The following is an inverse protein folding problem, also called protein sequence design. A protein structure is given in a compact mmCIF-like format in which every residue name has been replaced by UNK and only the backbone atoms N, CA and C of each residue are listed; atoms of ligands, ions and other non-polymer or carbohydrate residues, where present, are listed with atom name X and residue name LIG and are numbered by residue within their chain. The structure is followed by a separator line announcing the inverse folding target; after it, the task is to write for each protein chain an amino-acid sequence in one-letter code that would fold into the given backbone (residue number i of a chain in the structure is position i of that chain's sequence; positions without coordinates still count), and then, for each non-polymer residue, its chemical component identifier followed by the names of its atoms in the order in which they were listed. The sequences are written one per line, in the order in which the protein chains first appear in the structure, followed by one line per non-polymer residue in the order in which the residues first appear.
data_IF_638501862319
#
_entry.id   IF_638501862319
#
_cell.length_a   1.000
_cell.length_b   1.000
_cell.length_c   1.000
_cell.angle_alpha   90.00
_cell.angle_beta   90.00
_cell.angle_gamma   90.00
#
_symmetry.space_group_name_H-M   'P 1'
#
loop_
_entity.id
_entity.type
_entity.pdbx_description
1 polymer ?
#
# COMPACT_ATOMS: atom_id res chain seq x y z
N UNK A 1 62.53 -62.12 23.15
CA UNK A 1 63.50 -61.03 24.53
C UNK A 1 62.80 -59.07 24.27
N UNK A 2 62.63 -58.81 25.26
CA UNK A 2 62.35 -57.46 26.00
C UNK A 2 62.96 -56.42 25.05
N UNK A 3 62.26 -55.47 25.04
CA UNK A 3 63.14 -53.64 24.68
C UNK A 3 61.64 -52.81 24.99
N UNK A 4 62.19 -52.25 26.61
CA UNK A 4 61.45 -51.66 26.80
C UNK A 4 61.06 -50.51 26.59
N UNK A 5 60.37 -50.04 26.69
CA UNK A 5 60.30 -47.94 26.03
C UNK A 5 59.59 -47.28 26.96
N UNK A 6 59.95 -46.94 28.21
CA UNK A 6 59.63 -45.74 28.69
C UNK A 6 58.13 -45.15 28.96
N UNK A 7 57.93 -45.43 30.03
CA UNK A 7 56.45 -44.28 30.36
C UNK A 7 56.82 -42.94 30.92
N UNK A 8 56.92 -41.75 30.05
CA UNK A 8 56.89 -40.69 30.67
C UNK A 8 56.04 -40.00 31.80
N UNK A 9 56.20 -39.48 32.25
CA UNK A 9 55.58 -39.35 33.52
C UNK A 9 54.20 -38.51 33.28
N UNK A 10 52.88 -39.37 33.70
CA UNK A 10 51.72 -38.77 33.95
C UNK A 10 51.86 -37.93 35.03
N UNK A 11 51.17 -36.54 34.50
CA UNK A 11 50.90 -35.16 35.51
C UNK A 11 49.41 -35.72 35.86
N UNK A 12 49.50 -36.37 36.81
CA UNK A 12 48.64 -36.57 38.16
C UNK A 12 48.36 -35.26 38.72
N UNK A 13 46.99 -34.33 38.37
CA UNK A 13 46.68 -33.26 39.39
C UNK A 13 46.16 -32.00 37.90
N UNK A 14 46.33 -31.97 37.02
CA UNK A 14 45.16 -30.70 36.25
C UNK A 14 43.99 -31.74 35.85
N UNK A 15 42.93 -31.30 36.98
CA UNK A 15 41.68 -31.06 36.27
C UNK A 15 41.61 -29.93 34.76
N UNK A 16 41.24 -30.69 33.98
CA UNK A 16 40.70 -29.73 32.50
C UNK A 16 39.49 -29.41 32.99
N UNK A 17 38.34 -28.48 33.82
CA UNK A 17 37.96 -27.37 33.74
C UNK A 17 37.74 -26.97 32.13
N UNK A 18 37.32 -27.37 31.39
CA UNK A 18 36.49 -27.31 30.74
C UNK A 18 35.93 -25.98 30.83
N UNK A 19 35.89 -24.78 30.27
CA UNK A 19 35.46 -23.28 30.66
C UNK A 19 34.05 -23.71 29.95
N UNK A 20 32.90 -23.37 30.84
CA UNK A 20 31.46 -23.53 30.65
C UNK A 20 31.04 -22.53 29.28
N UNK A 21 31.73 -22.27 28.94
CA UNK A 21 31.49 -21.22 27.68
C UNK A 21 31.61 -21.54 26.20
N UNK A 22 31.75 -23.13 26.25
CA UNK A 22 31.68 -23.45 24.79
C UNK A 22 30.99 -24.85 25.10
N UNK A 23 29.85 -25.06 25.39
CA UNK A 23 28.84 -25.51 25.16
C UNK A 23 27.54 -25.02 24.83
N UNK A 24 28.11 -24.87 22.97
CA UNK A 24 26.50 -24.43 22.21
C UNK A 24 25.40 -25.52 22.61
N UNK A 25 24.70 -25.12 23.06
CA UNK A 25 23.48 -26.16 23.50
C UNK A 25 22.91 -26.60 21.80
N UNK A 26 22.78 -27.71 22.23
CA UNK A 26 22.39 -28.43 20.71
C UNK A 26 21.05 -28.02 20.78
N UNK A 27 21.11 -27.45 19.30
CA UNK A 27 19.54 -27.31 18.65
C UNK A 27 19.07 -28.33 18.67
N UNK A 28 17.85 -28.76 19.29
CA UNK A 28 17.24 -29.66 19.53
C UNK A 28 15.57 -29.50 19.72
N UNK A 29 14.75 -29.36 18.25
CA UNK A 29 13.10 -28.56 17.97
C UNK A 29 12.39 -29.99 18.77
N UNK A 30 12.84 -30.95 18.52
CA UNK A 30 11.80 -32.02 19.00
C UNK A 30 11.88 -31.84 20.44
N UNK A 31 12.65 -31.26 21.51
CA UNK A 31 12.55 -31.08 23.08
C UNK A 31 11.91 -30.11 23.22
N UNK A 32 12.39 -29.14 22.35
CA UNK A 32 11.35 -27.48 22.71
C UNK A 32 9.82 -28.02 22.01
N UNK A 33 9.48 -28.70 21.14
CA UNK A 33 8.11 -29.25 20.75
C UNK A 33 7.57 -29.75 21.74
N UNK A 34 8.25 -30.62 22.22
CA UNK A 34 7.32 -32.06 23.24
C UNK A 34 6.79 -30.29 24.93
N UNK A 35 8.05 -29.77 25.25
CA UNK A 35 7.76 -28.64 26.77
C UNK A 35 6.72 -27.83 25.74
N UNK A 36 6.50 -27.73 24.26
CA UNK A 36 5.25 -26.17 24.46
C UNK A 36 4.24 -27.46 24.34
N UNK A 37 4.01 -28.02 23.53
CA UNK A 37 2.69 -29.62 23.43
C UNK A 37 2.21 -30.02 24.65
N UNK A 38 3.30 -29.80 25.41
CA UNK A 38 2.75 -30.40 27.24
C UNK A 38 1.96 -29.15 27.60
N UNK A 39 2.76 -28.03 27.54
CA UNK A 39 1.79 -26.99 28.05
C UNK A 39 0.78 -26.53 27.54
N UNK A 40 0.70 -26.31 26.03
CA UNK A 40 -0.71 -26.64 25.25
C UNK A 40 -1.81 -27.76 25.85
N UNK A 41 -1.36 -28.80 26.28
CA UNK A 41 -2.39 -29.78 26.51
C UNK A 41 -2.63 -30.06 27.51
N UNK A 42 -1.88 -28.87 28.47
CA UNK A 42 -2.63 -28.69 29.82
C UNK A 42 -3.57 -27.38 30.48
N UNK A 43 -3.17 -26.82 29.55
CA UNK A 43 -4.24 -25.06 29.21
C UNK A 43 -5.81 -25.04 28.51
N UNK A 44 -5.30 -26.64 27.29
CA UNK A 44 -6.70 -26.61 26.63
C UNK A 44 -6.90 -25.93 25.77
N UNK A 45 -8.27 -25.62 25.56
CA UNK A 45 -8.76 -24.33 25.03
C UNK A 45 -9.33 -22.83 25.63
N UNK A 46 -8.82 -23.15 26.96
CA UNK A 46 -8.28 -21.67 27.52
C UNK A 46 -7.36 -20.88 26.73
N UNK A 47 -7.37 -19.83 26.44
CA UNK A 47 -6.51 -18.73 25.62
C UNK A 47 -5.84 -18.02 26.39
N UNK A 48 -6.31 -17.56 27.37
CA UNK A 48 -5.95 -17.16 28.15
C UNK A 48 -4.87 -17.58 28.87
N UNK A 49 -5.18 -19.17 29.54
CA UNK A 49 -4.09 -19.76 29.99
C UNK A 49 -3.15 -20.33 29.14
N UNK A 50 -3.32 -20.23 28.12
CA UNK A 50 -2.04 -20.28 26.57
C UNK A 50 -1.45 -18.93 27.22
N UNK A 51 -2.00 -17.94 27.00
CA UNK A 51 -1.18 -16.47 26.79
C UNK A 51 0.00 -16.42 28.37
N UNK A 52 -0.91 -17.01 28.80
CA UNK A 52 -0.08 -16.90 30.72
C UNK A 52 1.10 -18.04 30.29
N UNK A 53 0.89 -19.19 30.30
CA UNK A 53 1.86 -20.01 29.76
C UNK A 53 3.26 -19.88 28.82
N UNK A 54 2.68 -19.58 27.87
CA UNK A 54 3.56 -19.04 26.63
C UNK A 54 4.66 -17.93 27.44
N UNK A 55 4.02 -16.98 27.91
CA UNK A 55 4.73 -15.55 28.90
C UNK A 55 5.67 -16.27 29.86
N UNK A 56 5.01 -16.95 30.52
CA UNK A 56 6.04 -17.91 31.92
C UNK A 56 6.67 -18.56 31.19
N UNK A 57 7.06 -19.58 29.90
CA UNK A 57 7.68 -20.54 29.24
C UNK A 57 8.86 -20.11 28.51
N UNK A 58 8.72 -18.64 27.76
CA UNK A 58 9.86 -17.63 27.76
C UNK A 58 10.74 -17.42 28.31
N UNK A 59 10.85 -16.95 29.71
CA UNK A 59 11.47 -17.21 30.40
C UNK A 59 12.85 -18.20 30.55
N UNK A 60 12.37 -19.60 30.48
CA UNK A 60 12.80 -20.83 30.40
C UNK A 60 13.48 -21.27 29.07
N UNK A 61 12.22 -21.54 27.67
CA UNK A 61 12.72 -21.70 26.71
C UNK A 61 13.04 -20.53 25.52
N UNK A 62 14.25 -20.93 24.84
CA UNK A 62 14.48 -20.36 23.52
C UNK A 62 13.97 -19.79 22.52
N UNK A 63 12.68 -19.33 22.78
CA UNK A 63 11.60 -18.68 21.93
C UNK A 63 12.32 -18.27 20.43
N UNK A 64 13.75 -17.15 20.43
CA UNK A 64 14.33 -16.99 19.29
C UNK A 64 15.06 -17.72 18.68
N UNK A 65 15.23 -18.99 18.95
CA UNK A 65 16.52 -20.02 18.44
C UNK A 65 14.91 -21.20 17.68
N UNK A 66 13.80 -21.20 18.28
CA UNK A 66 12.96 -22.05 18.09
C UNK A 66 11.58 -21.38 17.68
N UNK A 67 12.14 -20.09 16.91
CA UNK A 67 11.05 -19.27 16.38
C UNK A 67 10.26 -20.29 15.48
N UNK A 68 10.59 -20.16 14.52
CA UNK A 68 9.59 -21.47 13.39
C UNK A 68 9.25 -22.54 14.39
N UNK A 69 9.47 -23.79 14.96
CA UNK A 69 9.04 -24.59 15.43
C UNK A 69 7.75 -24.11 16.44
N UNK A 70 8.17 -22.79 17.28
CA UNK A 70 7.21 -22.34 17.96
C UNK A 70 5.75 -21.75 16.92
N UNK A 71 6.10 -21.20 16.26
CA UNK A 71 4.44 -20.58 15.23
C UNK A 71 4.09 -22.00 14.45
N UNK A 72 5.28 -23.18 14.24
CA UNK A 72 4.51 -24.24 13.63
C UNK A 72 3.42 -24.79 14.53
N UNK A 73 4.04 -24.89 15.75
CA UNK A 73 2.90 -25.45 16.64
C UNK A 73 1.82 -24.51 16.96
N UNK A 74 2.19 -23.56 17.11
CA UNK A 74 0.76 -22.73 17.47
C UNK A 74 -0.31 -22.67 16.01
N UNK A 75 -0.06 -22.61 15.22
CA UNK A 75 -0.66 -22.52 13.96
C UNK A 75 -1.22 -24.31 13.57
N UNK A 76 -0.31 -24.89 13.48
CA UNK A 76 -0.61 -26.65 12.58
C UNK A 76 -0.15 -27.51 13.94
N UNK A 77 -0.30 -27.20 15.40
CA UNK A 77 -0.19 -28.16 15.99
C UNK A 77 0.99 -29.14 16.76
N UNK A 78 1.86 -28.97 15.37
CA UNK A 78 3.33 -29.82 15.56
C UNK A 78 4.16 -29.20 14.18
N UNK A 79 5.79 -29.37 13.91
CA UNK A 79 6.61 -29.10 13.14
C UNK A 79 6.14 -29.55 11.64
N UNK A 80 5.89 -28.26 10.61
CA UNK A 80 5.83 -28.73 9.38
C UNK A 80 7.01 -29.68 8.55
N UNK A 81 7.25 -30.40 7.71
CA UNK A 81 7.90 -30.27 6.80
C UNK A 81 8.38 -29.46 5.60
N UNK A 82 9.06 -29.50 5.45
CA UNK A 82 9.77 -28.90 3.69
C UNK A 82 7.91 -29.02 2.93
N UNK A 83 7.49 -28.10 2.31
CA UNK A 83 6.18 -27.98 1.86
C UNK A 83 5.07 -27.92 2.68
N UNK A 84 4.83 -27.71 4.03
CA UNK A 84 3.73 -27.66 4.86
C UNK A 84 2.70 -28.88 5.09
N UNK A 85 3.04 -30.12 4.77
CA UNK A 85 2.90 -31.18 5.33
C UNK A 85 3.15 -31.25 7.03
N UNK A 86 2.16 -31.84 7.55
CA UNK A 86 2.58 -32.22 9.44
C UNK A 86 4.15 -33.55 9.54
N UNK A 87 5.43 -33.19 10.13
CA UNK A 87 5.83 -33.83 10.12
C UNK A 87 5.46 -35.19 10.84
N UNK A 88 5.98 -36.48 9.95
CA UNK A 88 5.53 -37.71 10.47
C UNK A 88 5.83 -37.97 12.28
N UNK A 89 6.40 -37.06 12.95
CA UNK A 89 6.83 -37.12 14.52
C UNK A 89 5.62 -36.91 15.12
N UNK A 90 5.52 -37.44 15.85
CA UNK A 90 4.17 -38.05 16.89
C UNK A 90 3.57 -36.85 17.76
N UNK A 91 4.41 -36.17 18.15
CA UNK A 91 4.23 -34.52 19.39
C UNK A 91 3.52 -33.75 18.53
N UNK A 92 2.21 -34.22 18.70
CA UNK A 92 1.21 -33.23 18.44
C UNK A 92 0.20 -32.38 19.12
N UNK A 93 -0.08 -31.11 19.23
CA UNK A 93 -1.38 -31.11 20.00
C UNK A 93 -2.75 -30.44 19.25
N UNK A 94 -3.81 -30.55 20.07
CA UNK A 94 -4.84 -30.34 19.43
C UNK A 94 -5.54 -28.83 19.69
N UNK A 95 -4.55 -28.01 20.38
CA UNK A 95 -5.10 -26.81 21.10
C UNK A 95 -3.73 -26.01 20.02
N UNK A 96 -4.59 -26.04 18.67
CA UNK A 96 -3.99 -25.10 17.65
C UNK A 96 -5.01 -24.36 16.64
N UNK A 97 -4.39 -23.19 15.53
CA UNK A 97 -5.13 -22.47 15.22
C UNK A 97 -6.16 -23.63 14.33
N UNK A 98 -5.07 -24.90 13.54
CA UNK A 98 -6.22 -25.69 12.83
C UNK A 98 -6.92 -26.41 12.86
N UNK A 99 -6.67 -26.86 14.31
CA UNK A 99 -7.89 -27.85 15.05
C UNK A 99 -9.06 -26.70 15.53
N UNK A 100 -8.74 -25.23 15.83
CA UNK A 100 -9.92 -24.79 16.28
C UNK A 100 -11.53 -24.40 15.16
N UNK A 101 -12.62 -23.99 16.36
CA UNK A 101 -13.40 -23.64 15.10
C UNK A 101 -13.11 -22.25 14.40
N UNK A 102 -13.91 -22.12 13.16
CA UNK A 102 -14.01 -21.77 11.69
C UNK A 102 -14.91 -20.73 12.27
N UNK A 103 -14.62 -19.53 12.81
CA UNK A 103 -15.19 -18.32 12.99
C UNK A 103 -14.27 -17.07 14.01
N UNK A 104 -15.18 -15.80 13.69
CA UNK A 104 -14.24 -15.05 13.82
C UNK A 104 -14.14 -14.47 15.28
N UNK A 105 -14.90 -15.04 16.42
CA UNK A 105 -14.76 -14.71 17.73
C UNK A 105 -13.38 -15.61 18.16
N UNK A 106 -13.14 -16.95 17.57
CA UNK A 106 -11.93 -18.13 18.08
C UNK A 106 -11.13 -17.60 17.29
N UNK A 107 -10.65 -17.36 16.26
CA UNK A 107 -10.02 -16.13 15.38
C UNK A 107 -9.52 -15.21 16.06
N UNK A 108 -10.30 -14.26 16.84
CA UNK A 108 -10.13 -13.16 17.24
C UNK A 108 -9.11 -13.44 19.07
N UNK A 109 -9.38 -14.30 19.29
CA UNK A 109 -8.98 -14.65 20.53
C UNK A 109 -8.16 -15.25 20.45
N UNK A 110 -7.27 -16.06 19.10
CA UNK A 110 -6.30 -16.32 19.20
C UNK A 110 -5.07 -15.61 18.47
N UNK A 111 -5.59 -14.43 17.74
CA UNK A 111 -5.22 -13.36 17.89
C UNK A 111 -4.61 -12.51 19.02
N UNK A 112 -5.37 -12.32 20.14
CA UNK A 112 -4.94 -11.86 21.23
C UNK A 112 -3.73 -12.73 21.66
N UNK A 113 -3.52 -13.71 21.75
CA UNK A 113 -2.51 -14.64 21.96
C UNK A 113 -1.04 -14.36 21.69
N UNK A 114 -1.34 -14.05 19.94
CA UNK A 114 -0.01 -13.62 19.29
C UNK A 114 0.04 -12.29 19.33
N UNK A 115 -0.54 -11.62 19.77
CA UNK A 115 -0.20 -10.11 19.82
C UNK A 115 0.27 -10.07 21.30
N UNK A 116 -0.42 -10.66 22.38
CA UNK A 116 0.63 -10.58 23.99
C UNK A 116 1.62 -11.48 23.76
N UNK A 117 1.96 -12.54 22.99
CA UNK A 117 3.48 -12.56 22.64
C UNK A 117 4.66 -12.16 22.40
N UNK A 118 4.40 -11.67 20.99
CA UNK A 118 4.72 -10.58 20.48
C UNK A 118 5.15 -9.60 20.98
N UNK A 119 3.79 -8.90 21.94
CA UNK A 119 4.21 -7.33 22.69
C UNK A 119 5.30 -8.01 23.58
N UNK A 120 5.18 -8.78 24.09
CA UNK A 120 6.30 -9.31 25.29
C UNK A 120 7.62 -9.45 24.85
N UNK A 121 7.46 -10.56 23.50
CA UNK A 121 8.89 -11.30 23.14
C UNK A 121 9.34 -10.23 21.62
N UNK A 122 9.02 -9.39 21.85
CA UNK A 122 9.55 -8.21 20.47
C UNK A 122 10.41 -8.83 19.47
N UNK A 123 11.42 -9.34 19.88
CA UNK A 123 12.70 -9.91 19.07
C UNK A 123 11.89 -11.59 18.62
N UNK A 124 10.69 -11.96 18.61
CA UNK A 124 9.87 -13.03 17.90
C UNK A 124 9.42 -12.07 16.63
N UNK A 125 9.00 -10.92 16.60
CA UNK A 125 8.26 -10.04 15.10
C UNK A 125 8.93 -10.53 14.02
N UNK A 126 9.84 -10.60 13.57
CA UNK A 126 10.31 -11.05 12.54
C UNK A 126 10.30 -12.57 12.26
N UNK A 127 10.45 -13.32 13.02
CA UNK A 127 10.80 -14.58 12.86
C UNK A 127 9.06 -15.08 12.99
N UNK A 128 8.05 -14.28 13.03
CA UNK A 128 6.57 -15.10 13.14
C UNK A 128 6.31 -14.11 11.17
N UNK A 129 6.41 -13.06 11.25
CA UNK A 129 6.44 -12.60 10.01
C UNK A 129 7.07 -13.40 8.96
N UNK A 130 8.39 -13.81 9.01
CA UNK A 130 8.96 -14.81 7.91
C UNK A 130 8.37 -16.62 7.63
N UNK A 131 7.88 -16.41 9.41
CA UNK A 131 7.04 -18.30 9.16
C UNK A 131 6.20 -18.09 8.58
N UNK A 132 4.87 -17.16 9.01
CA UNK A 132 3.70 -16.45 8.32
C UNK A 132 3.76 -16.62 6.72
N UNK A 133 4.73 -15.88 5.99
CA UNK A 133 5.23 -15.95 4.58
C UNK A 133 5.46 -17.30 4.46
N UNK A 134 6.09 -18.01 5.13
CA UNK A 134 6.38 -19.69 4.50
C UNK A 134 4.75 -20.27 4.23
N UNK A 135 4.16 -20.23 5.51
CA UNK A 135 3.03 -20.75 5.79
C UNK A 135 2.10 -20.52 4.52
N UNK A 136 2.09 -19.51 3.88
CA UNK A 136 1.09 -18.76 3.08
C UNK A 136 1.95 -18.84 1.52
N UNK A 137 2.88 -19.45 1.87
CA UNK A 137 3.82 -20.37 0.32
C UNK A 137 3.26 -21.39 0.09
N UNK A 138 2.96 -21.98 1.57
CA UNK A 138 2.40 -23.91 1.77
C UNK A 138 1.12 -23.77 1.87
N UNK A 139 0.24 -22.73 0.99
CA UNK A 139 -1.32 -23.15 1.60
C UNK A 139 -1.72 -24.25 0.83
N UNK A 140 -1.28 -24.96 -0.27
CA UNK A 140 -1.16 -25.91 -1.02
C UNK A 140 -1.59 -27.39 -0.33
N UNK A 141 -0.61 -27.59 0.68
CA UNK A 141 -0.62 -28.27 1.56
C UNK A 141 -1.25 -28.92 2.61
N UNK A 142 -2.40 -27.60 2.84
CA UNK A 142 -2.99 -27.31 4.10
C UNK A 142 -4.82 -27.73 3.26
N UNK A 143 -6.08 -27.86 4.42
CA UNK A 143 -7.34 -28.15 3.98
C UNK A 143 -7.80 -26.79 3.53
N UNK A 144 -9.00 -27.01 2.98
CA UNK A 144 -9.53 -25.61 2.87
C UNK A 144 -10.20 -25.29 4.14
N UNK A 145 -10.46 -26.08 5.10
CA UNK A 145 -10.83 -25.29 6.82
C UNK A 145 -9.51 -24.84 7.75
N UNK A 146 -8.29 -25.67 7.44
CA UNK A 146 -6.99 -25.04 7.89
C UNK A 146 -6.81 -23.68 7.18
N UNK A 147 -6.88 -23.61 5.89
CA UNK A 147 -6.44 -22.23 5.02
C UNK A 147 -7.65 -21.15 5.26
N UNK A 148 -9.01 -21.42 5.37
CA UNK A 148 -9.48 -20.27 6.17
C UNK A 148 -9.34 -19.96 7.46
N UNK A 149 -9.25 -20.91 8.48
CA UNK A 149 -8.81 -20.37 9.52
C UNK A 149 -7.62 -19.62 9.74
N UNK A 150 -6.68 -19.92 9.00
CA UNK A 150 -5.24 -19.06 8.56
C UNK A 150 -5.32 -17.49 8.27
N UNK A 151 -6.37 -17.42 7.24
CA UNK A 151 -6.57 -16.61 6.37
C UNK A 151 -7.64 -15.36 7.38
N UNK A 152 -8.44 -15.69 8.17
CA UNK A 152 -9.15 -15.29 9.41
C UNK A 152 -8.26 -14.65 9.59
N UNK A 153 -7.46 -15.46 10.73
CA UNK A 153 -6.39 -14.67 11.67
C UNK A 153 -5.32 -14.02 10.74
N UNK A 154 -4.91 -14.18 9.74
CA UNK A 154 -3.57 -12.92 9.44
C UNK A 154 -4.62 -12.14 9.06
N UNK A 155 -5.86 -11.99 8.48
CA UNK A 155 -6.85 -10.77 8.23
C UNK A 155 -6.74 -9.79 9.20
N UNK A 156 -6.94 -10.23 11.00
CA UNK A 156 -7.44 -9.84 11.96
C UNK A 156 -5.95 -9.15 12.52
N UNK A 157 -4.74 -9.97 12.45
CA UNK A 157 -3.15 -9.92 12.90
C UNK A 157 -2.69 -8.85 11.70
N UNK A 158 -3.24 -8.57 10.72
CA UNK A 158 -2.61 -7.51 9.68
C UNK A 158 -3.62 -5.96 10.19
N UNK A 159 -4.98 -6.61 10.36
CA UNK A 159 -5.88 -5.14 10.92
C UNK A 159 -5.15 -4.63 12.43
N UNK A 160 -4.72 -5.21 13.17
CA UNK A 160 -3.90 -4.88 14.18
C UNK A 160 -2.60 -4.30 14.47
N UNK A 161 -2.63 -4.79 13.42
CA UNK A 161 -0.95 -4.44 13.30
C UNK A 161 0.22 -5.22 13.41
N UNK A 162 -0.18 -6.00 14.06
CA UNK A 162 0.72 -7.21 14.36
C UNK A 162 1.61 -7.71 13.29
N UNK A 163 1.19 -8.13 12.29
CA UNK A 163 1.93 -8.64 10.85
C UNK A 163 2.18 -7.48 9.51
N UNK A 164 3.38 -7.01 9.06
CA UNK A 164 3.14 -6.39 8.06
C UNK A 164 2.36 -6.93 6.84
N UNK A 165 1.58 -6.04 6.07
CA UNK A 165 1.25 -6.25 4.74
C UNK A 165 2.20 -7.11 3.59
N UNK A 166 3.93 -6.55 3.95
CA UNK A 166 4.55 -7.64 2.91
C UNK A 166 4.36 -8.95 3.31
N UNK A 167 3.91 -9.51 3.96
CA UNK A 167 3.49 -11.29 3.68
C UNK A 167 2.64 -11.55 2.88
N UNK A 168 1.65 -10.59 2.09
CA UNK A 168 1.29 -11.10 1.11
C UNK A 168 1.48 -11.14 -0.20
N UNK A 169 3.14 -10.86 -0.05
CA UNK A 169 4.11 -10.98 -1.53
C UNK A 169 3.80 -12.80 -1.70
N UNK A 170 3.46 -13.71 -0.69
CA UNK A 170 3.66 -14.81 -0.99
C UNK A 170 2.39 -15.35 -1.44
N UNK A 171 1.26 -14.83 -1.29
CA UNK A 171 -0.07 -15.07 -2.22
C UNK A 171 0.10 -14.89 -3.49
N UNK A 172 1.29 -14.08 -4.07
CA UNK A 172 1.63 -13.85 -5.73
C UNK A 172 2.44 -14.99 -5.90
N UNK A 173 2.91 -16.47 -5.20
CA UNK A 173 3.37 -17.25 -5.94
C UNK A 173 2.40 -18.11 -7.41
N UNK A 174 3.11 -18.47 -8.31
CA UNK A 174 2.17 -18.93 -9.73
C UNK A 174 1.93 -20.20 -9.26
N UNK A 175 2.29 -21.39 -8.41
CA UNK A 175 1.85 -22.43 -8.51
C UNK A 175 0.04 -21.77 -7.77
N UNK A 176 0.42 -20.91 -6.17
CA UNK A 176 -0.59 -20.88 -5.66
C UNK A 176 -2.51 -20.08 -6.84
N UNK A 177 -1.48 -18.78 -7.37
CA UNK A 177 -2.23 -17.98 -8.35
C UNK A 177 -2.94 -19.05 -9.53
N UNK A 178 -2.23 -20.45 -9.93
CA UNK A 178 -2.44 -21.14 -11.42
C UNK A 178 -3.75 -21.32 -10.39
N UNK A 179 -4.09 -22.41 -9.47
CA UNK A 179 -4.84 -23.05 -8.71
C UNK A 179 -6.00 -22.48 -8.38
N UNK A 180 -5.89 -21.16 -8.10
CA UNK A 180 -7.39 -20.43 -6.99
C UNK A 180 -6.92 -20.07 -5.80
N UNK A 181 -5.75 -20.80 -5.38
CA UNK A 181 -5.62 -21.22 -4.15
C UNK A 181 -5.35 -19.42 -3.33
N UNK A 182 -5.00 -18.23 -4.21
CA UNK A 182 -4.32 -17.33 -3.67
C UNK A 182 -5.65 -16.40 -3.73
N UNK A 183 -6.36 -16.49 -4.60
CA UNK A 183 -7.77 -15.42 -4.31
C UNK A 183 -8.76 -16.28 -3.45
N UNK A 184 -8.59 -17.32 -3.14
CA UNK A 184 -9.51 -17.69 -2.22
C UNK A 184 -9.36 -17.51 -0.87
N UNK A 185 -7.95 -17.45 -0.78
CA UNK A 185 -7.49 -17.78 0.75
C UNK A 185 -7.64 -15.90 0.76
N UNK A 186 -7.13 -14.97 -0.33
CA UNK A 186 -7.60 -13.34 -0.52
C UNK A 186 -9.09 -13.00 0.11
N UNK A 187 -9.81 -14.10 0.08
CA UNK A 187 -11.18 -12.97 0.17
C UNK A 187 -11.60 -13.23 1.63
N UNK A 188 -11.12 -14.68 2.41
CA UNK A 188 -11.48 -14.77 3.90
C UNK A 188 -10.92 -13.59 4.76
N UNK A 189 -9.26 -13.60 4.01
CA UNK A 189 -8.25 -12.30 4.58
C UNK A 189 -8.94 -11.19 4.74
N UNK A 190 -9.40 -10.61 3.24
CA UNK A 190 -9.81 -9.51 3.47
C UNK A 190 -11.08 -9.23 4.02
N UNK A 191 -12.40 -10.26 3.92
CA UNK A 191 -13.39 -10.00 5.12
C UNK A 191 -13.13 -10.06 6.57
N UNK A 192 -11.88 -10.71 7.33
CA UNK A 192 -11.57 -10.47 8.39
C UNK A 192 -10.86 -9.68 8.68
N UNK A 193 -10.30 -8.98 7.80
CA UNK A 193 -9.32 -7.63 7.81
C UNK A 193 -10.18 -6.41 7.93
N UNK A 194 -11.02 -6.23 6.98
CA UNK A 194 -12.34 -5.00 6.71
C UNK A 194 -13.73 -5.45 8.29
N UNK A 195 -13.66 -6.61 8.25
CA UNK A 195 -14.57 -6.51 9.49
C UNK A 195 -13.84 -6.39 11.15
N UNK A 196 -12.17 -6.37 11.00
CA UNK A 196 -11.48 -5.93 12.48
C UNK A 196 -11.11 -4.57 12.51
N UNK A 197 -11.34 -3.88 11.20
CA UNK A 197 -10.95 -2.37 11.07
C UNK A 197 -12.11 -2.38 9.88
N UNK A 198 -11.19 -1.57 8.31
CA UNK A 198 -12.19 -0.81 7.66
C UNK A 198 -11.03 -1.21 6.28
N UNK A 199 -11.94 -0.53 5.11
CA UNK A 199 -11.05 -0.72 3.72
C UNK A 199 -10.29 0.20 4.03
N UNK A 200 -10.09 1.69 4.90
CA UNK A 200 -8.81 2.15 4.92
C UNK A 200 -8.02 2.11 5.70
N UNK A 201 -8.19 1.07 6.77
CA UNK A 201 -6.73 0.15 7.47
C UNK A 201 -5.76 -0.44 6.19
N UNK A 202 -6.80 -1.59 5.64
CA UNK A 202 -6.66 -2.27 4.46
C UNK A 202 -5.41 -1.18 3.72
N UNK A 203 -6.00 -0.04 2.92
CA UNK A 203 -5.38 0.44 1.48
C UNK A 203 -4.44 1.51 2.10
N UNK A 204 -4.12 1.94 3.45
CA UNK A 204 -2.96 2.14 3.86
C UNK A 204 -1.72 1.15 4.42
N UNK A 205 -2.24 0.15 4.97
CA UNK A 205 -1.09 -0.91 5.28
C UNK A 205 -0.70 -1.46 3.26
N UNK A 206 -1.56 -1.30 2.79
CA UNK A 206 -0.91 -2.12 1.09
C UNK A 206 -0.10 -0.96 0.58
N UNK A 207 -0.59 0.24 0.95
CA UNK A 207 0.49 1.78 0.15
C UNK A 207 1.49 1.47 1.26
N UNK A 208 1.56 1.55 2.60
CA UNK A 208 2.93 1.51 2.96
C UNK A 208 4.44 0.20 2.74
N UNK A 209 3.77 -0.64 2.18
CA UNK A 209 4.81 -1.92 1.51
C UNK A 209 4.87 -1.71 0.12
N UNK A 210 3.79 -1.01 -0.49
CA UNK A 210 4.06 -0.58 -1.78
C UNK A 210 2.95 -2.25 -2.83
N UNK A 211 2.19 -2.84 -1.98
CA UNK A 211 1.36 -3.60 -2.73
C UNK A 211 0.11 -3.24 -2.98
N UNK A 212 -0.56 -2.49 -3.05
CA UNK A 212 -1.52 -1.71 -3.33
C UNK A 212 -2.07 -1.79 -5.37
N UNK A 213 -0.55 -1.42 -5.95
CA UNK A 213 -0.91 -2.06 -7.31
C UNK A 213 -1.22 -3.46 -7.73
N UNK A 214 -0.61 -4.48 -6.48
CA UNK A 214 -0.60 -5.87 -7.13
C UNK A 214 -1.66 -7.03 -6.63
N UNK A 215 -2.76 -5.93 -6.19
CA UNK A 215 -3.30 -7.25 -6.42
C UNK A 215 -4.21 -7.90 -6.85
N UNK A 216 -3.85 -7.46 -8.38
CA UNK A 216 -4.14 -8.14 -9.54
C UNK A 216 -3.57 -9.73 -9.71
N UNK A 217 -2.46 -9.70 -9.42
CA UNK A 217 -1.47 -10.68 -9.36
C UNK A 217 -2.16 -11.96 -8.39
N UNK A 218 -3.23 -12.23 -7.78
CA UNK A 218 -3.96 -13.48 -7.11
C UNK A 218 -4.54 -14.04 -7.99
N UNK A 219 -4.74 -13.55 -9.45
CA UNK A 219 -5.17 -13.89 -10.09
C UNK A 219 -4.01 -14.35 -11.03
N UNK A 220 -3.95 -15.42 -12.61
CA UNK A 220 -3.63 -16.14 -13.51
C UNK A 220 -3.14 -14.81 -14.48
N UNK A 221 -2.14 -14.57 -15.08
CA UNK A 221 -2.78 -13.15 -16.16
C UNK A 221 -3.40 -13.42 -17.31
N UNK A 222 -3.98 -14.29 -17.72
CA UNK A 222 -5.75 -14.27 -18.40
C UNK A 222 -6.66 -13.94 -18.03
N UNK A 223 -6.62 -13.58 -16.66
CA UNK A 223 -7.69 -13.08 -15.66
C UNK A 223 -7.29 -11.86 -15.33
N UNK A 224 -6.10 -11.27 -15.23
CA UNK A 224 -5.74 -9.97 -14.32
C UNK A 224 -6.46 -9.37 -15.18
N UNK A 225 -7.94 -9.04 -14.99
CA UNK A 225 -8.91 -7.41 -15.21
C UNK A 225 -9.55 -7.09 -14.65
N UNK A 226 -9.96 -6.05 -14.64
CA UNK A 226 -10.62 -4.89 -13.57
C UNK A 226 -12.15 -5.78 -13.33
N UNK A 227 -12.98 -6.61 -14.20
CA UNK A 227 -14.04 -6.99 -14.56
C UNK A 227 -14.02 -8.00 -13.40
N UNK A 228 -13.22 -8.66 -14.25
CA UNK A 228 -12.93 -10.12 -13.32
C UNK A 228 -12.10 -9.96 -11.36
N UNK A 229 -11.32 -8.99 -11.62
CA UNK A 229 -11.40 -8.80 -10.26
C UNK A 229 -12.43 -8.36 -9.67
N UNK A 230 -13.00 -7.24 -9.96
CA UNK A 230 -14.04 -7.06 -9.47
C UNK A 230 -15.27 -7.78 -9.23
N UNK A 231 -15.87 -8.65 -10.11
CA UNK A 231 -16.59 -9.60 -9.78
C UNK A 231 -16.78 -10.30 -8.48
N UNK A 232 -15.16 -10.97 -9.36
CA UNK A 232 -14.67 -12.41 -8.18
C UNK A 232 -14.90 -12.09 -6.66
N UNK A 233 -14.36 -10.16 -6.56
CA UNK A 233 -14.46 -9.89 -4.88
C UNK A 233 -16.12 -9.57 -4.60
N UNK A 234 -16.93 -8.90 -5.51
CA UNK A 234 -18.14 -8.72 -5.16
C UNK A 234 -19.08 -9.43 -5.16
N UNK A 235 -18.60 -10.77 -5.86
CA UNK A 235 -19.63 -11.93 -5.77
C UNK A 235 -19.35 -12.33 -4.16
N UNK A 236 -18.30 -12.68 -3.84
CA UNK A 236 -17.54 -12.87 -2.48
C UNK A 236 -18.00 -11.82 -1.55
N UNK A 237 -18.76 -10.77 -1.68
CA UNK A 237 -19.08 -9.71 -0.71
C UNK A 237 -17.92 -8.80 -0.26
N UNK A 238 -17.05 -8.42 -1.35
CA UNK A 238 -16.28 -7.21 -0.53
C UNK A 238 -16.05 -6.36 -2.00
N UNK A 239 -17.11 -5.84 -1.99
CA UNK A 239 -17.49 -4.56 -2.48
C UNK A 239 -16.31 -3.30 -2.80
N UNK A 240 -16.03 -3.25 -1.44
CA UNK A 240 -15.10 -2.40 -0.91
C UNK A 240 -13.78 -2.24 -1.70
N UNK A 241 -13.55 -3.27 -1.28
CA UNK A 241 -12.23 -3.58 -2.24
C UNK A 241 -12.07 -4.04 -3.48
N UNK A 242 -12.80 -4.41 -4.33
CA UNK A 242 -13.59 -4.29 -5.66
C UNK A 242 -13.28 -2.89 -5.96
N UNK A 243 -13.71 -2.34 -5.37
CA UNK A 243 -13.69 -0.29 -5.53
C UNK A 243 -12.27 0.30 -5.57
N UNK A 244 -11.85 0.16 -4.16
CA UNK A 244 -10.45 0.00 -4.33
C UNK A 244 -9.08 -0.12 -4.81
N UNK A 245 -9.36 -1.11 -5.48
CA UNK A 245 -8.28 -1.96 -6.41
C UNK A 245 -8.79 -1.33 -8.04
N UNK A 246 -10.03 -1.08 -8.11
CA UNK A 246 -10.50 -0.10 -9.81
C UNK A 246 -9.81 1.32 -9.44
N UNK A 247 -10.39 2.00 -8.42
CA UNK A 247 -9.60 2.77 -8.03
C UNK A 247 -8.29 3.09 -8.12
N UNK A 248 -7.42 2.50 -7.78
CA UNK A 248 -5.73 2.29 -7.53
C UNK A 248 -5.52 1.81 -9.29
N UNK A 249 -5.86 1.28 -9.87
CA UNK A 249 -5.67 0.89 -11.41
C UNK A 249 -5.85 2.33 -12.10
N UNK A 250 -6.98 3.02 -11.86
CA UNK A 250 -7.24 4.00 -12.28
C UNK A 250 -5.57 4.83 -12.43
N UNK A 251 -5.63 5.27 -10.92
CA UNK A 251 -4.43 6.27 -10.32
C UNK A 251 -3.60 5.61 -11.33
N UNK A 252 -3.09 4.28 -11.23
CA UNK A 252 -2.03 3.80 -12.01
C UNK A 252 -1.56 4.01 -13.33
N UNK A 253 -2.66 3.88 -14.22
CA UNK A 253 -2.83 4.57 -15.71
C UNK A 253 -2.85 5.85 -15.65
N UNK A 254 -3.23 7.13 -14.87
CA UNK A 254 -2.90 7.93 -15.22
C UNK A 254 -1.56 8.43 -14.56
N UNK A 255 -0.86 7.58 -14.08
CA UNK A 255 0.53 8.14 -13.57
C UNK A 255 1.31 7.59 -14.71
N UNK A 256 1.25 6.68 -15.49
CA UNK A 256 1.87 5.86 -16.54
C UNK A 256 1.25 7.10 -18.14
N UNK A 257 0.46 7.19 -17.71
CA UNK A 257 -0.40 8.38 -19.19
C UNK A 257 0.23 9.64 -18.60
N UNK A 258 0.77 9.96 -17.50
CA UNK A 258 1.86 11.50 -17.16
C UNK A 258 3.12 11.42 -17.32
N UNK A 259 3.69 10.25 -16.93
CA UNK A 259 4.87 9.61 -17.64
C UNK A 259 4.80 10.00 -18.84
N UNK A 260 4.26 9.26 -19.91
CA UNK A 260 4.81 9.37 -21.42
C UNK A 260 4.11 10.43 -21.72
N UNK A 261 3.55 11.16 -21.57
CA UNK A 261 3.41 13.01 -21.71
C UNK A 261 4.98 13.94 -21.53
N UNK A 262 5.71 13.35 -20.54
CA UNK A 262 6.67 14.08 -19.82
C UNK A 262 7.91 13.62 -21.13
N UNK A 263 7.83 12.45 -21.22
CA UNK A 263 8.75 11.77 -22.16
C UNK A 263 8.64 12.05 -23.27
N UNK A 264 7.68 12.73 -24.01
CA UNK A 264 7.04 13.34 -25.12
C UNK A 264 7.24 14.62 -24.85
N UNK A 265 7.43 15.44 -24.34
CA UNK A 265 7.91 17.23 -24.09
C UNK A 265 9.44 17.20 -23.89
N UNK A 266 10.09 15.57 -23.36
CA UNK A 266 11.42 15.92 -23.53
C UNK A 266 11.88 15.55 -24.51
N UNK A 267 11.12 14.54 -25.52
CA UNK A 267 11.57 14.19 -26.86
C UNK A 267 11.74 15.72 -27.71
N UNK A 268 10.84 16.62 -27.60
CA UNK A 268 10.19 17.71 -27.98
C UNK A 268 9.56 17.38 -29.23
N UNK A 269 8.38 16.49 -28.79
CA UNK A 269 7.65 16.03 -29.85
C UNK A 269 6.61 17.36 -30.07
N UNK A 270 5.89 17.42 -30.79
CA UNK A 270 5.54 18.63 -31.55
C UNK A 270 4.22 18.75 -30.71
N UNK A 271 3.44 19.74 -30.21
CA UNK A 271 1.99 19.80 -29.47
C UNK A 271 0.37 19.34 -30.24
N UNK A 272 1.04 19.22 -31.79
CA UNK A 272 0.13 18.48 -32.20
C UNK A 272 -0.39 16.95 -32.40
N UNK A 273 0.46 16.34 -32.16
CA UNK A 273 0.92 14.90 -31.90
C UNK A 273 0.87 14.55 -30.33
N UNK A 274 1.15 15.48 -29.81
CA UNK A 274 0.97 15.32 -27.92
C UNK A 274 -0.24 15.46 -28.01
N UNK A 275 -1.09 16.42 -28.46
CA UNK A 275 -2.63 16.84 -28.30
C UNK A 275 -3.20 15.86 -28.66
N UNK A 276 -3.10 14.62 -29.79
CA UNK A 276 -3.52 13.85 -30.85
C UNK A 276 -4.05 12.44 -29.96
N UNK A 277 -2.65 12.02 -29.48
CA UNK A 277 -2.22 10.65 -28.98
C UNK A 277 -3.05 11.23 -27.43
N UNK A 278 -2.90 12.54 -26.23
CA UNK A 278 -4.06 12.73 -25.51
C UNK A 278 -5.30 12.08 -25.86
N UNK A 279 -5.49 13.25 -26.99
CA UNK A 279 -7.40 13.22 -27.47
C UNK A 279 -7.46 11.46 -27.59
N UNK A 280 -6.27 10.47 -27.83
CA UNK A 280 -6.47 9.04 -28.69
C UNK A 280 -6.80 8.06 -26.54
N UNK A 281 -6.04 8.44 -26.38
CA UNK A 281 -5.58 8.07 -24.52
C UNK A 281 -7.79 8.54 -23.70
N UNK A 282 -7.93 9.56 -23.83
CA UNK A 282 -9.20 9.80 -23.75
C UNK A 282 -10.11 8.91 -23.83
N UNK A 283 -10.37 8.32 -25.22
CA UNK A 283 -11.27 7.72 -26.01
C UNK A 283 -10.77 6.36 -25.11
N UNK A 284 -10.18 6.07 -25.78
CA UNK A 284 -9.42 4.68 -24.45
C UNK A 284 -9.88 3.72 -23.30
N UNK A 285 -9.46 5.36 -22.65
CA UNK A 285 -9.57 5.13 -21.29
C UNK A 285 -11.16 5.53 -20.79
N UNK A 286 -12.16 6.27 -21.47
CA UNK A 286 -13.42 6.99 -20.95
C UNK A 286 -12.61 8.15 -20.28
N UNK A 287 -11.29 8.79 -20.61
CA UNK A 287 -11.22 9.79 -19.29
C UNK A 287 -12.16 11.19 -19.36
N UNK A 288 -12.56 11.99 -18.82
CA UNK A 288 -13.10 12.76 -19.15
C UNK A 288 -11.88 14.43 -19.09
N UNK A 289 -12.44 15.31 -20.08
CA UNK A 289 -11.37 16.34 -19.94
C UNK A 289 -10.95 17.47 -18.68
N UNK A 290 -11.88 17.35 -17.73
CA UNK A 290 -11.55 17.74 -16.10
C UNK A 290 -10.15 16.71 -15.71
N UNK A 291 -10.17 15.18 -16.03
CA UNK A 291 -8.97 14.49 -15.29
C UNK A 291 -7.60 14.89 -16.57
N UNK A 292 -8.27 15.29 -18.19
CA UNK A 292 -6.89 15.12 -18.70
C UNK A 292 -6.27 16.19 -18.36
N UNK A 293 -6.58 17.64 -18.35
CA UNK A 293 -6.40 18.72 -17.69
C UNK A 293 -5.70 18.73 -16.90
N UNK A 294 -6.29 18.15 -15.95
CA UNK A 294 -5.26 17.92 -14.65
C UNK A 294 -4.03 17.20 -14.92
N UNK A 295 -3.96 16.40 -15.57
CA UNK A 295 -2.80 15.19 -16.28
C UNK A 295 -1.81 16.32 -16.97
N UNK A 296 -2.59 17.01 -17.90
CA UNK A 296 -1.76 17.93 -18.50
C UNK A 296 -0.64 18.70 -17.68
N UNK A 297 -1.35 19.67 -16.94
CA UNK A 297 -0.88 20.35 -15.90
C UNK A 297 0.57 20.19 -15.04
N UNK A 298 -0.29 19.02 -14.45
CA UNK A 298 0.78 17.96 -13.26
C UNK A 298 2.34 18.26 -14.72
N UNK A 299 1.86 17.33 -15.60
CA UNK A 299 3.36 16.85 -16.61
C UNK A 299 3.58 18.28 -16.61
N UNK A 300 3.15 19.39 -17.66
CA UNK A 300 3.61 20.86 -17.89
C UNK A 300 4.30 21.28 -16.58
N UNK A 301 3.49 21.62 -15.84
CA UNK A 301 4.34 21.88 -14.15
C UNK A 301 5.78 20.87 -13.37
N UNK A 302 5.75 19.88 -13.77
CA UNK A 302 6.71 18.71 -13.47
C UNK A 302 8.16 19.09 -14.74
N UNK A 303 7.89 18.97 -15.77
CA UNK A 303 8.55 19.25 -16.88
C UNK A 303 9.91 19.95 -16.83
N UNK A 304 9.99 21.20 -16.17
CA UNK A 304 11.18 21.72 -15.60
C UNK A 304 11.53 22.00 -13.61
N UNK A 305 12.92 22.24 -13.99
CA UNK A 305 13.44 22.41 -12.27
C UNK A 305 13.00 24.13 -12.04
N UNK A 306 12.04 24.25 -10.53
CA UNK A 306 11.79 25.26 -10.48
C UNK A 306 12.99 26.33 -9.81
N UNK A 307 13.04 27.09 -10.12
CA UNK A 307 13.51 28.65 -9.41
C UNK A 307 13.10 28.45 -7.99
N UNK A 308 14.10 28.89 -6.98
CA UNK A 308 13.80 28.91 -5.46
C UNK A 308 13.67 30.49 -4.98
N UNK A 309 14.18 31.23 -5.84
CA UNK A 309 13.41 32.71 -5.70
C UNK A 309 12.20 33.28 -6.47
N UNK A 310 11.62 33.72 -5.25
CA UNK A 310 10.04 34.13 -5.84
C UNK A 310 9.72 35.33 -6.99
N UNK A 311 10.56 36.19 -6.97
CA UNK A 311 10.66 36.47 -8.79
C UNK A 311 11.13 35.70 -9.56
N UNK A 312 12.23 35.29 -9.28
CA UNK A 312 12.78 34.27 -10.90
C UNK A 312 11.76 33.02 -11.14
N UNK A 313 11.42 32.73 -10.19
CA UNK A 313 10.22 31.09 -10.50
C UNK A 313 8.99 31.54 -10.90
N UNK A 314 8.38 33.34 -10.84
CA UNK A 314 7.03 33.54 -10.93
C UNK A 314 7.71 33.66 -12.93
N UNK A 315 9.26 34.80 -13.50
CA UNK A 315 9.25 34.57 -14.25
C UNK A 315 9.48 33.38 -15.37
N UNK A 316 9.79 32.70 -14.66
CA UNK A 316 10.42 31.34 -15.31
C UNK A 316 8.77 31.04 -15.75
N UNK A 317 7.98 30.27 -14.37
CA UNK A 317 6.70 29.85 -14.69
C UNK A 317 5.70 30.58 -15.88
N UNK A 318 5.79 32.15 -15.92
CA UNK A 318 4.94 32.60 -16.82
C UNK A 318 5.34 32.13 -18.57
N UNK A 319 7.08 32.24 -18.39
CA UNK A 319 7.34 31.54 -19.71
C UNK A 319 7.09 30.42 -20.33
N UNK A 320 7.46 29.65 -19.31
CA UNK A 320 7.06 28.25 -19.63
C UNK A 320 5.78 28.00 -19.72
N UNK A 321 4.41 28.28 -19.12
CA UNK A 321 3.40 28.24 -19.01
C UNK A 321 2.85 28.87 -20.38
N UNK A 322 3.34 30.01 -21.04
CA UNK A 322 2.95 30.14 -22.27
C UNK A 322 3.64 29.81 -23.18
N UNK A 323 4.97 29.17 -23.37
CA UNK A 323 5.18 27.90 -24.29
C UNK A 323 4.35 27.00 -24.43
N UNK A 324 3.52 26.20 -23.42
CA UNK A 324 2.67 25.27 -22.94
C UNK A 324 1.08 25.73 -23.40
N UNK A 325 0.82 26.79 -23.57
CA UNK A 325 -0.59 27.56 -23.47
C UNK A 325 -1.29 26.68 -24.96
N UNK A 326 -0.87 26.58 -25.61
CA UNK A 326 -1.43 25.80 -26.99
C UNK A 326 -2.09 24.51 -26.20
N UNK A 327 -2.02 24.12 -25.32
CA UNK A 327 -1.43 22.36 -25.02
C UNK A 327 -2.51 22.32 -24.25
N UNK A 328 -2.32 23.36 -22.81
CA UNK A 328 -3.68 23.88 -22.03
C UNK A 328 -4.78 23.88 -22.37
N UNK A 329 -4.97 24.93 -23.35
CA UNK A 329 -6.16 25.29 -24.29
C UNK A 329 -6.74 24.15 -25.02
N UNK A 330 -5.99 23.14 -25.86
CA UNK A 330 -6.75 21.84 -26.64
C UNK A 330 -7.66 20.93 -24.85
N UNK A 331 -7.11 21.33 -24.23
CA UNK A 331 -8.32 20.59 -22.75
C UNK A 331 -8.74 21.31 -21.99
N UNK A 332 -8.82 22.87 -22.12
CA UNK A 332 -9.95 23.51 -21.35
C UNK A 332 -10.97 24.11 -22.37
N UNK A 333 -11.62 23.23 -23.11
CA UNK A 333 -12.70 23.74 -23.65
C UNK A 333 -13.84 23.75 -23.40
N UNK A 334 -14.05 23.31 -22.00
CA UNK A 334 -15.63 23.38 -21.30
C UNK A 334 -14.93 24.49 -20.33
N UNK A 335 -16.06 24.57 -19.70
CA UNK A 335 -16.09 25.89 -18.21
C UNK A 335 -15.67 24.82 -16.95
N UNK A 336 -16.05 23.56 -17.14
CA UNK A 336 -15.79 22.54 -15.75
C UNK A 336 -14.18 22.21 -16.10
N UNK A 337 -13.84 22.10 -17.62
CA UNK A 337 -12.55 21.90 -17.30
C UNK A 337 -11.29 23.18 -17.06
N UNK A 338 -11.88 24.38 -17.69
CA UNK A 338 -11.19 25.59 -17.06
C UNK A 338 -11.36 25.16 -15.64
N UNK A 339 -12.52 25.61 -15.04
CA UNK A 339 -12.21 25.63 -13.65
C UNK A 339 -11.61 24.64 -12.86
N UNK A 340 -11.24 23.42 -13.23
CA UNK A 340 -10.68 22.08 -13.16
C UNK A 340 -9.04 22.66 -12.87
N UNK A 341 -8.81 23.41 -14.21
CA UNK A 341 -7.19 24.25 -14.26
C UNK A 341 -7.36 25.25 -12.96
N UNK A 342 -7.79 25.78 -13.12
CA UNK A 342 -8.24 27.07 -12.33
C UNK A 342 -7.81 26.22 -10.68
N UNK A 343 -8.73 25.37 -10.62
CA UNK A 343 -8.12 24.98 -8.65
C UNK A 343 -6.66 24.05 -8.76
N UNK A 344 -6.19 23.50 -9.68
CA UNK A 344 -5.06 23.07 -9.63
C UNK A 344 -4.04 24.05 -9.83
N UNK A 345 -3.72 25.19 -10.53
CA UNK A 345 -3.02 26.98 -9.89
C UNK A 345 -3.02 27.05 -8.77
N UNK A 346 -4.42 26.77 -7.69
CA UNK A 346 -4.85 27.36 -6.96
C UNK A 346 -3.75 26.85 -5.55
N UNK A 347 -4.30 25.44 -5.76
CA UNK A 347 -3.48 24.29 -5.20
C UNK A 347 -1.93 24.44 -5.32
N UNK A 348 -1.56 24.61 -6.68
CA UNK A 348 -0.22 24.36 -6.40
C UNK A 348 0.50 25.53 -6.03
N UNK A 349 -0.01 26.58 -6.38
CA UNK A 349 0.42 27.82 -5.72
C UNK A 349 0.27 28.19 -4.19
N UNK A 350 -0.41 27.23 -3.56
CA UNK A 350 -0.36 27.24 -2.34
C UNK A 350 0.38 26.22 -1.73
N UNK A 351 0.64 25.01 -2.19
CA UNK A 351 1.68 24.11 -1.73
C UNK A 351 2.87 23.82 -2.10
N UNK A 352 3.16 25.14 -2.70
CA UNK A 352 4.53 25.44 -3.11
C UNK A 352 4.33 27.12 -3.02
N UNK A 353 5.63 27.87 -2.05
CA UNK A 353 5.86 28.80 -1.34
C UNK A 353 6.37 29.38 -2.09
N UNK A 354 7.08 29.04 -3.06
CA UNK A 354 7.69 30.11 -4.25
C UNK A 354 6.88 30.96 -5.15
N UNK A 355 5.83 29.87 -5.63
CA UNK A 355 4.65 30.71 -6.06
C UNK A 355 3.40 31.04 -5.58
N UNK A 356 3.64 31.83 -4.54
CA UNK A 356 2.11 32.67 -3.45
C UNK A 356 2.20 33.53 -4.29
N UNK A 357 3.00 34.53 -4.90
CA UNK A 357 2.51 35.66 -5.70
C UNK A 357 2.62 35.57 -7.35
N UNK A 358 3.15 34.28 -7.85
CA UNK A 358 2.74 33.41 -9.11
C UNK A 358 1.45 33.83 -9.74
N UNK A 359 0.48 33.09 -8.83
CA UNK A 359 -1.07 33.41 -8.94
C UNK A 359 -1.60 33.94 -10.15
N UNK A 360 -2.02 35.14 -9.57
CA UNK A 360 -2.39 36.37 -10.40
C UNK A 360 -1.79 36.16 -11.76
N UNK A 361 -0.74 36.67 -12.10
CA UNK A 361 0.49 36.34 -13.37
C UNK A 361 -0.03 35.61 -13.76
N UNK A 362 -0.39 33.91 -13.55
CA UNK A 362 -0.57 32.68 -14.28
C UNK A 362 -1.70 32.81 -14.75
N UNK A 363 -2.79 33.38 -13.54
CA UNK A 363 -3.96 33.67 -14.29
C UNK A 363 -4.76 34.25 -15.80
N UNK A 364 -3.81 35.33 -15.38
CA UNK A 364 -4.02 36.94 -16.01
C UNK A 364 -3.44 36.34 -17.54
N UNK A 365 -2.19 35.17 -17.47
CA UNK A 365 -1.84 35.01 -18.54
C UNK A 365 -2.25 33.97 -19.42
N UNK A 366 -3.20 33.08 -18.57
CA UNK A 366 -4.10 31.74 -19.31
C UNK A 366 -5.08 32.82 -20.08
N UNK A 367 -5.30 33.38 -19.06
CA UNK A 367 -6.53 34.51 -20.09
C UNK A 367 -6.38 35.09 -21.43
N UNK A 368 -5.67 35.45 -20.91
CA UNK A 368 -4.71 36.37 -22.60
C UNK A 368 -4.45 35.28 -23.97
N UNK A 369 -4.29 34.24 -23.02
CA UNK A 369 -3.54 32.96 -24.38
C UNK A 369 -5.33 32.04 -25.17
N UNK A 370 -6.38 32.67 -23.87
CA UNK A 370 -7.52 31.75 -23.99
C UNK A 370 -7.65 30.73 -24.07
N UNK A 371 -6.90 30.35 -22.79
CA UNK A 371 -6.72 29.17 -21.83
C UNK A 371 -7.57 29.13 -20.62
N UNK A 372 -8.32 30.09 -20.64
CA UNK A 372 -9.40 30.36 -19.24
C UNK A 372 -10.30 31.22 -19.47
N UNK A 373 -11.61 31.43 -19.72
CA UNK A 373 -12.61 32.17 -20.27
C UNK A 373 -13.11 33.30 -18.87
N UNK A 374 -13.60 34.16 -19.14
CA UNK A 374 -14.29 35.48 -17.69
C UNK A 374 -14.95 34.43 -17.10
N UNK A 375 -15.95 33.71 -17.28
CA UNK A 375 -16.98 32.91 -16.88
C UNK A 375 -15.99 32.12 -15.85
N UNK A 376 -15.73 31.75 -16.20
CA UNK A 376 -14.72 30.82 -15.66
C UNK A 376 -13.61 31.17 -14.18
N UNK A 377 -13.61 32.12 -14.64
CA UNK A 377 -12.57 33.06 -13.59
C UNK A 377 -13.40 33.86 -12.52
N UNK A 378 -14.42 34.33 -13.15
CA UNK A 378 -15.68 34.89 -12.16
C UNK A 378 -16.17 34.01 -10.99
N UNK A 379 -16.65 32.63 -11.89
CA UNK A 379 -17.28 31.39 -11.37
C UNK A 379 -16.21 31.08 -10.05
N UNK A 380 -14.96 30.65 -10.65
CA UNK A 380 -14.23 30.71 -9.60
C UNK A 380 -13.81 31.69 -7.85
N UNK A 381 -13.69 32.88 -8.67
CA UNK A 381 -13.57 33.59 -7.35
C UNK A 381 -14.90 33.78 -6.76
N UNK A 382 -16.38 34.28 -7.25
CA UNK A 382 -17.63 34.24 -6.05
C UNK A 382 -17.70 33.04 -5.17
N UNK A 383 -17.75 31.60 -5.96
CA UNK A 383 -17.93 30.68 -5.19
C UNK A 383 -17.29 29.32 -5.34
N UNK A 384 -16.83 28.59 -6.20
CA UNK A 384 -15.98 28.01 -6.53
C UNK A 384 -14.36 27.77 -6.43
N UNK A 385 -13.96 28.45 -5.48
CA UNK A 385 -12.30 28.13 -5.18
C UNK A 385 -12.33 27.32 -4.01
N UNK A 386 -11.16 26.49 -3.58
CA UNK A 386 -10.97 26.26 -2.38
C UNK A 386 -10.47 26.90 -1.35
N UNK A 387 -10.44 26.04 -0.16
CA UNK A 387 -9.78 26.55 1.29
C UNK A 387 -8.35 26.96 0.75
N UNK A 388 -7.64 26.47 0.08
CA UNK A 388 -6.14 26.81 0.27
C UNK A 388 -5.39 27.99 -0.39
N UNK A 389 -5.03 28.62 0.61
CA UNK A 389 -5.19 29.99 0.19
C UNK A 389 -6.29 31.29 -0.15
N UNK A 390 -7.34 30.21 -0.39
CA UNK A 390 -8.23 31.83 -0.44
C UNK A 390 -8.37 32.68 -0.13
N UNK A 391 -8.11 33.13 1.39
CA UNK A 391 -7.87 34.83 1.15
C UNK A 391 -7.00 35.44 0.65
N UNK A 392 -5.69 35.22 0.50
CA UNK A 392 -4.68 35.56 -0.45
C UNK A 392 -4.92 35.65 -1.92
N UNK A 393 -5.27 34.85 -2.48
CA UNK A 393 -5.83 34.47 -3.99
C UNK A 393 -6.85 35.44 -4.22
N UNK A 394 -7.93 35.35 -3.38
CA UNK A 394 -9.10 36.23 -3.56
C UNK A 394 -8.65 38.02 -3.68
N UNK A 395 -7.49 38.28 -2.85
CA UNK A 395 -7.52 39.80 -2.81
C UNK A 395 -6.32 39.77 -3.75
N UNK A 396 -5.25 38.79 -4.15
CA UNK A 396 -4.71 39.40 -5.50
C UNK A 396 -5.76 39.37 -6.41
N UNK A 397 -6.73 38.72 -6.53
CA UNK A 397 -7.22 38.54 -8.22
C UNK A 397 -8.47 39.71 -8.21
N UNK A 398 -8.40 40.35 -7.01
CA UNK A 398 -9.73 41.45 -6.81
C UNK A 398 -9.60 42.73 -7.93
N UNK A 399 -8.58 43.13 -8.35
CA UNK A 399 -8.41 44.50 -9.07
C UNK A 399 -8.51 44.07 -10.79
N UNK A 400 -8.16 42.41 -11.00
CA UNK A 400 -8.45 41.83 -12.18
C UNK A 400 -9.71 41.08 -12.62
N UNK A 401 -10.48 40.84 -11.55
CA UNK A 401 -11.87 40.41 -11.25
C UNK A 401 -12.73 41.46 -11.55
N UNK A 402 -12.29 42.76 -10.84
CA UNK A 402 -12.92 44.08 -10.86
C UNK A 402 -12.92 44.78 -12.49
N UNK A 403 -11.74 44.15 -13.28
CA UNK A 403 -11.72 44.82 -14.35
C UNK A 403 -12.20 44.07 -15.49
N UNK A 404 -12.31 42.51 -15.43
CA UNK A 404 -13.04 42.00 -15.79
C UNK A 404 -14.73 42.31 -16.06
N UNK A 405 -15.29 42.92 -14.72
CA UNK A 405 -16.54 42.63 -14.76
C UNK A 405 -17.00 44.31 -15.53
N UNK A 406 -16.15 44.91 -15.36
CA UNK A 406 -16.36 46.60 -16.18
C UNK A 406 -15.83 46.48 -17.55
N UNK A 407 -15.15 45.70 -17.78
CA UNK A 407 -15.37 45.58 -18.91
C UNK A 407 -15.99 45.08 -20.02
N UNK A 408 -16.90 43.94 -19.66
CA UNK A 408 -18.13 43.60 -19.91
C UNK A 408 -19.57 44.77 -20.16
N UNK A 409 -19.57 45.59 -19.05
CA UNK A 409 -20.57 46.63 -18.94
C UNK A 409 -20.33 47.56 -20.32
N UNK A 410 -18.79 47.87 -20.36
CA UNK A 410 -18.29 49.39 -21.51
C UNK A 410 -19.01 48.46 -23.28
N UNK A 411 -18.79 47.16 -22.98
CA UNK A 411 -19.11 46.58 -24.31
C UNK A 411 -20.72 46.28 -24.84
N UNK A 412 -21.28 46.41 -23.46
CA UNK A 412 -23.04 46.11 -23.83
C UNK A 412 -23.44 47.57 -24.07
N UNK A 413 -22.88 48.32 -23.40
CA UNK A 413 -23.76 50.12 -23.52
C UNK A 413 -23.43 50.68 -25.38
N UNK A 414 -22.47 50.18 -25.21
CA UNK A 414 -21.92 50.44 -27.11
C UNK A 414 -22.97 49.94 -28.20
N UNK A 415 -23.63 49.34 -28.15
CA UNK A 415 -24.71 48.57 -28.69
C UNK A 415 -26.43 49.08 -28.91
N UNK A 416 -26.44 50.15 -28.01
CA UNK A 416 -28.04 50.81 -27.61
C UNK A 416 -27.89 52.20 -28.05
N UNK A 417 -26.62 52.99 -28.61
CA UNK A 417 -26.77 53.96 -29.12
C UNK A 417 -26.64 54.39 -30.76
N UNK A 418 -26.92 53.52 -31.00
CA UNK A 418 -27.34 53.45 -32.71
C UNK A 418 -28.64 53.40 -33.37
N UNK A 419 -29.32 53.69 -32.73
CA UNK A 419 -30.87 53.70 -33.95
C UNK A 419 -31.15 55.16 -34.28
#
# INVERSE_FOLDING_TARGET
MNNQKQQKPTLTGQRFKTRKRDEKERFDPSQFQESIVQGLNQTGTDLEAVAKFLDASGAKLDYRRYAETLFDILVAGGMLAPGGSLSDDLTRTEYCVFTAQEDLETMQAYAQVFNKLIRRYKYLEKGFEEEVKKLLLFLKGFTESERNKLAMLTGILLGNGTLSASILSSLFNENLVKEGVSAAFAVKLFKSWINEKDINSVAASLRKVGMDNRLMELFPANKRSCEHFSKYFTDAGLKELSDFARNQQSIGARKELQKELQEQMSRGDSFKDIIAYCKEEMKKASLSEQTMIGIVWTSVMSAVEWNKKEELVTEQAIKHLKQYSPLLKAFSSQGLSELTLLLKIQEYCYDNIHFMKAFQKIVVLLYKADVLSEEAILKWYTEAHIAKGKSVFLEQMKKFVEWLKNAEEESESDTEDGD
#
